data_IF_675179837822
#
_entry.id   IF_675179837822
#
_cell.length_a   1.000
_cell.length_b   1.000
_cell.length_c   1.000
_cell.angle_alpha   90.00
_cell.angle_beta   90.00
_cell.angle_gamma   90.00
#
_symmetry.space_group_name_H-M   'P 1'
#
loop_
_entity.id
_entity.type
_entity.pdbx_description
1 polymer ?
#
# COMPACT_ATOMS: atom_id res chain seq x y z
N UNK A 1 22.56 11.05 -0.22
CA UNK A 1 21.94 10.90 1.35
C UNK A 1 21.50 11.72 1.68
N UNK A 2 20.34 11.70 2.45
CA UNK A 2 19.49 12.01 3.08
C UNK A 2 19.80 12.46 4.63
N UNK A 3 18.94 13.39 5.53
CA UNK A 3 19.23 13.82 6.42
C UNK A 3 18.06 13.13 7.51
N UNK A 4 17.90 14.26 8.39
CA UNK A 4 16.62 14.34 9.01
C UNK A 4 15.14 14.84 8.41
N UNK A 5 14.36 14.09 8.36
CA UNK A 5 12.93 14.09 7.67
C UNK A 5 12.60 13.43 6.05
N UNK A 6 11.62 13.97 5.67
CA UNK A 6 10.86 13.29 4.24
C UNK A 6 11.92 13.83 3.00
N UNK A 7 13.27 13.38 2.81
CA UNK A 7 14.00 13.30 1.43
C UNK A 7 13.08 12.86 -0.12
N UNK A 8 13.54 13.68 -0.74
CA UNK A 8 13.54 13.25 -2.01
C UNK A 8 14.76 13.18 -2.92
N UNK A 9 15.11 12.05 -3.53
CA UNK A 9 16.35 11.64 -4.47
C UNK A 9 15.36 11.49 -5.41
N UNK A 10 16.38 12.29 -6.81
CA UNK A 10 16.52 11.71 -8.34
C UNK A 10 17.03 10.83 -8.84
N UNK A 11 17.23 9.64 -9.10
CA UNK A 11 17.97 8.91 -9.62
C UNK A 11 19.02 9.47 -10.80
N UNK A 12 18.87 9.90 -11.68
CA UNK A 12 19.50 10.37 -12.79
C UNK A 12 20.51 9.58 -12.91
N UNK A 13 21.32 10.18 -13.76
CA UNK A 13 22.64 9.33 -15.02
C UNK A 13 23.29 9.54 -13.96
N UNK A 14 23.74 7.96 -13.37
CA UNK A 14 24.78 7.13 -13.16
C UNK A 14 24.43 5.67 -12.14
N UNK A 15 24.90 5.36 -11.50
CA UNK A 15 25.09 4.27 -10.69
C UNK A 15 25.26 5.24 -9.19
N UNK A 16 24.00 5.28 -8.36
CA UNK A 16 24.29 6.21 -7.25
C UNK A 16 23.91 5.21 -6.30
N UNK A 17 24.45 5.64 -4.51
CA UNK A 17 24.23 5.08 -3.50
C UNK A 17 23.06 6.34 -2.69
N UNK A 18 21.78 5.31 -3.04
CA UNK A 18 20.63 6.63 -2.37
C UNK A 18 20.66 6.01 -0.61
N UNK A 19 21.01 6.83 0.30
CA UNK A 19 20.70 6.59 2.04
C UNK A 19 19.52 7.37 2.03
N UNK A 20 18.22 7.53 2.87
CA UNK A 20 17.82 7.94 2.78
C UNK A 20 17.52 8.68 4.37
N UNK A 21 18.19 8.20 5.25
CA UNK A 21 18.52 8.64 6.75
C UNK A 21 17.18 8.29 7.04
N UNK A 22 16.45 9.36 7.90
CA UNK A 22 15.50 9.11 9.02
C UNK A 22 13.87 9.68 8.45
N UNK A 23 12.80 9.11 8.06
CA UNK A 23 11.59 9.98 7.51
C UNK A 23 11.25 8.91 6.48
N UNK A 24 9.79 9.44 6.14
CA UNK A 24 9.49 9.02 4.67
C UNK A 24 10.58 9.12 3.60
N UNK A 25 10.94 8.43 2.87
CA UNK A 25 12.33 9.11 1.87
C UNK A 25 11.84 8.29 0.27
N UNK A 26 11.57 8.91 -0.51
CA UNK A 26 11.54 8.89 -1.64
C UNK A 26 12.22 9.00 -2.86
N UNK A 27 12.67 8.04 -3.91
CA UNK A 27 13.35 8.27 -4.59
C UNK A 27 12.50 7.83 -6.48
N UNK A 28 12.43 8.49 -7.17
CA UNK A 28 12.29 9.46 -8.35
C UNK A 28 13.09 8.48 -9.44
N UNK A 29 12.63 8.17 -10.57
CA UNK A 29 13.23 7.18 -11.68
C UNK A 29 12.43 8.33 -13.10
N UNK A 30 13.36 8.11 -14.05
CA UNK A 30 12.31 8.96 -15.25
C UNK A 30 11.47 8.12 -15.73
N UNK A 31 11.19 6.90 -15.87
CA UNK A 31 10.95 5.93 -17.06
C UNK A 31 9.88 4.95 -16.13
N UNK A 32 8.98 4.12 -17.26
CA UNK A 32 8.06 2.89 -16.76
C UNK A 32 8.70 2.18 -16.02
N UNK A 33 7.93 1.35 -14.74
CA UNK A 33 8.69 0.65 -14.14
C UNK A 33 8.98 -0.60 -14.96
N UNK A 34 8.50 -1.15 -15.54
CA UNK A 34 8.92 -2.08 -17.25
C UNK A 34 10.01 -2.17 -17.72
N UNK A 35 10.93 -0.70 -17.74
CA UNK A 35 11.77 -0.34 -18.39
C UNK A 35 13.28 -0.38 -16.74
N UNK A 36 12.71 -1.05 -16.01
CA UNK A 36 13.37 -1.27 -14.71
C UNK A 36 13.48 -2.62 -14.04
N UNK A 37 14.18 -3.21 -13.60
CA UNK A 37 14.95 -4.65 -12.65
C UNK A 37 15.04 -4.15 -11.28
N UNK A 38 14.34 -4.29 -10.46
CA UNK A 38 14.16 -4.08 -9.18
C UNK A 38 14.22 -5.31 -8.17
N UNK A 39 15.15 -5.13 -7.85
CA UNK A 39 15.53 -6.82 -7.03
C UNK A 39 16.35 -6.30 -5.67
N UNK A 40 15.96 -7.13 -4.54
CA UNK A 40 16.85 -6.85 -2.79
C UNK A 40 17.84 -7.98 -2.97
N UNK A 41 18.96 -6.93 -2.66
CA UNK A 41 20.47 -7.19 -2.86
C UNK A 41 21.27 -7.47 -1.86
N UNK A 42 20.48 -6.97 -0.28
CA UNK A 42 20.68 -7.51 1.01
C UNK A 42 19.39 -6.63 2.15
N UNK A 43 19.02 -7.19 3.04
CA UNK A 43 18.15 -6.93 4.13
C UNK A 43 17.59 -5.76 3.94
N UNK A 44 18.48 -4.32 3.70
CA UNK A 44 18.70 -3.01 4.05
C UNK A 44 18.46 -2.72 2.75
N UNK A 45 19.22 -3.30 1.33
CA UNK A 45 19.22 -2.59 0.34
C UNK A 45 18.11 -3.45 -1.01
N UNK A 46 17.70 -2.46 -1.57
CA UNK A 46 17.42 -2.21 -3.04
C UNK A 46 18.06 -1.81 -4.30
N UNK A 47 18.35 -2.37 -5.26
CA UNK A 47 18.94 -1.85 -6.27
C UNK A 47 18.08 -2.35 -7.28
N UNK A 48 17.87 -1.03 -8.19
CA UNK A 48 16.94 -0.23 -9.10
C UNK A 48 17.69 -0.32 -10.36
N UNK A 49 17.61 -1.00 -11.37
CA UNK A 49 18.56 -1.02 -12.87
C UNK A 49 17.58 -0.88 -13.66
N UNK A 50 18.02 0.52 -13.81
CA UNK A 50 17.38 1.07 -15.37
C UNK A 50 18.02 0.75 -17.10
N UNK A 51 16.96 -0.65 -17.45
CA UNK A 51 17.66 -1.15 -19.04
C UNK A 51 17.51 -0.39 -20.23
N UNK A 52 17.16 1.29 -19.55
CA UNK A 52 17.96 2.09 -20.98
C UNK A 52 19.30 2.81 -20.21
N UNK A 53 19.82 2.71 -21.60
CA UNK A 53 21.20 3.53 -21.57
C UNK A 53 21.44 4.90 -21.32
N UNK A 54 22.19 5.58 -20.27
CA UNK A 54 22.26 7.12 -20.40
C UNK A 54 21.08 7.57 -19.76
N UNK A 55 20.29 6.94 -18.78
CA UNK A 55 18.82 7.90 -18.20
C UNK A 55 19.30 7.64 -16.16
N UNK A 56 19.16 6.55 -16.02
CA UNK A 56 19.18 6.26 -14.89
C UNK A 56 20.17 5.27 -14.24
N UNK A 57 20.65 4.51 -14.60
CA UNK A 57 21.69 3.35 -14.72
C UNK A 57 21.36 2.67 -13.62
N UNK A 58 22.36 2.10 -12.45
CA UNK A 58 22.11 1.09 -11.72
C UNK A 58 21.94 1.38 -10.20
N UNK A 59 20.51 1.91 -9.46
CA UNK A 59 20.72 2.46 -8.17
C UNK A 59 20.87 1.48 -7.06
N UNK A 60 21.45 1.71 -5.85
CA UNK A 60 21.32 1.12 -4.45
C UNK A 60 20.39 2.06 -3.82
N UNK A 61 19.61 2.00 -3.37
CA UNK A 61 18.15 2.77 -2.01
C UNK A 61 18.77 1.92 -0.76
N UNK A 62 18.95 2.82 0.04
CA UNK A 62 18.63 2.32 1.77
C UNK A 62 17.98 3.44 2.33
N UNK A 63 16.92 2.82 3.14
CA UNK A 63 16.38 3.87 4.42
C UNK A 63 15.29 4.39 3.22
N UNK A 64 15.00 3.98 1.90
CA UNK A 64 14.05 4.44 1.08
C UNK A 64 12.59 3.78 1.54
N UNK A 65 11.58 4.50 1.21
CA UNK A 65 10.29 3.63 1.65
C UNK A 65 9.75 3.61 0.12
N UNK A 66 9.89 4.62 -0.66
CA UNK A 66 9.02 4.44 -1.81
C UNK A 66 9.98 4.86 -2.86
N UNK A 67 10.25 4.05 -4.20
CA UNK A 67 10.21 4.29 -5.21
C UNK A 67 9.24 4.53 -6.24
N UNK A 68 9.09 5.90 -7.25
CA UNK A 68 8.29 6.08 -7.84
C UNK A 68 9.21 6.56 -9.64
N UNK A 69 8.27 5.79 -10.24
CA UNK A 69 8.23 5.46 -11.75
C UNK A 69 7.57 6.40 -12.22
N UNK A 70 7.14 6.46 -13.72
CA UNK A 70 6.68 7.80 -14.48
C UNK A 70 4.96 7.26 -14.28
N UNK A 71 4.98 5.66 -14.26
CA UNK A 71 3.65 4.64 -14.68
C UNK A 71 3.06 4.11 -12.99
N UNK A 72 3.90 3.81 -12.30
CA UNK A 72 3.55 3.67 -10.80
C UNK A 72 4.88 4.01 -9.64
N UNK A 73 4.22 3.46 -8.29
CA UNK A 73 5.41 3.95 -6.93
C UNK A 73 5.29 2.28 -6.56
N UNK A 74 6.43 2.09 -6.27
CA UNK A 74 6.99 0.56 -5.44
C UNK A 74 6.99 1.01 -4.15
N UNK A 75 6.11 0.56 -3.15
CA UNK A 75 6.62 0.36 -1.61
C UNK A 75 7.36 -0.87 -1.40
N UNK A 76 8.48 0.10 -0.65
CA UNK A 76 9.77 -1.40 0.34
C UNK A 76 9.09 -1.37 1.69
N UNK A 77 8.01 -0.25 2.11
CA UNK A 77 8.05 -0.18 3.53
C UNK A 77 6.55 -0.70 4.31
N UNK A 78 6.14 -2.37 3.57
CA UNK A 78 4.70 -2.83 3.85
C UNK A 78 4.46 -3.23 5.47
N UNK A 79 5.17 -1.83 6.33
CA UNK A 79 5.09 -2.50 8.09
C UNK A 79 3.65 -1.82 8.18
N UNK A 80 3.42 -1.87 9.45
CA UNK A 80 1.97 -1.62 10.25
C UNK A 80 1.99 0.09 10.33
N UNK A 81 1.30 0.65 9.79
CA UNK A 81 0.84 2.79 10.25
C UNK A 81 1.44 3.28 8.82
N UNK A 82 1.88 2.11 7.74
CA UNK A 82 2.39 2.74 6.69
C UNK A 82 1.37 2.38 5.55
N UNK A 83 0.93 3.87 4.51
CA UNK A 83 0.09 4.00 3.42
C UNK A 83 0.34 2.71 3.27
N UNK A 84 1.15 1.72 2.59
CA UNK A 84 1.87 0.68 1.83
C UNK A 84 1.11 -0.55 2.63
N UNK A 85 1.35 -0.48 3.92
CA UNK A 85 0.47 -1.16 4.33
C UNK A 85 -1.00 -1.65 4.66
N UNK A 86 -1.44 -0.22 5.03
CA UNK A 86 -3.21 -0.22 4.33
C UNK A 86 -3.62 -0.38 3.33
N UNK A 87 -2.75 -0.18 2.32
CA UNK A 87 -3.05 -0.26 0.73
C UNK A 87 -3.15 -1.65 0.17
N UNK A 88 -2.27 -2.60 1.31
CA UNK A 88 -1.94 -3.72 1.01
C UNK A 88 -3.06 -4.82 1.86
N UNK A 89 -3.48 -4.54 3.10
CA UNK A 89 -4.22 -5.06 3.65
C UNK A 89 -5.91 -4.68 3.04
N UNK A 90 -6.19 -3.87 2.33
CA UNK A 90 -7.47 -3.44 1.94
C UNK A 90 -7.92 -4.73 0.41
N UNK A 91 -6.26 -5.39 0.16
CA UNK A 91 -6.40 -6.68 -0.73
C UNK A 91 -7.48 -7.51 -0.22
N UNK A 92 -7.53 -7.97 1.12
CA UNK A 92 -7.99 -8.83 1.36
C UNK A 92 -9.31 -8.92 1.28
N UNK A 93 -10.44 -7.87 1.01
CA UNK A 93 -11.44 -8.31 0.26
C UNK A 93 -11.63 -8.61 -0.48
N UNK A 94 -11.24 -9.13 -1.62
CA UNK A 94 -10.72 -9.43 -2.40
C UNK A 94 -10.41 -11.13 -2.65
N UNK A 95 -10.23 -11.52 -1.19
CA UNK A 95 -9.71 -12.45 -1.01
C UNK A 95 -8.41 -13.23 -1.85
N UNK A 96 -7.47 -12.01 -2.05
CA UNK A 96 -6.36 -12.94 -2.64
C UNK A 96 -5.15 -11.61 -1.98
N UNK A 97 -3.73 -11.72 -2.49
CA UNK A 97 -2.91 -10.97 -1.94
C UNK A 97 -3.03 -9.57 -3.31
N UNK A 98 -2.56 -8.42 -3.46
CA UNK A 98 -2.18 -7.48 -4.54
C UNK A 98 -0.82 -8.75 -5.32
N UNK A 99 -0.85 -8.15 -6.81
CA UNK A 99 0.35 -8.09 -7.65
C UNK A 99 0.69 -6.97 -7.53
N UNK A 100 2.15 -6.93 -7.89
CA UNK A 100 2.91 -5.85 -7.68
C UNK A 100 2.37 -4.15 -8.40
N UNK A 101 1.99 -4.79 -9.59
CA UNK A 101 1.26 -3.75 -10.13
C UNK A 101 -0.03 -2.91 -9.66
N UNK A 102 -0.52 -3.85 -8.97
CA UNK A 102 -1.91 -3.22 -8.93
C UNK A 102 -1.65 -2.51 -7.46
N UNK A 103 -0.79 -3.21 -6.56
CA UNK A 103 -0.30 -2.40 -5.14
C UNK A 103 0.27 -1.01 -5.55
N UNK A 104 1.28 -1.34 -6.64
CA UNK A 104 2.02 -0.29 -6.68
C UNK A 104 1.20 1.09 -7.46
N UNK A 105 0.06 0.65 -8.24
CA UNK A 105 -0.75 1.77 -8.86
C UNK A 105 -1.70 2.59 -7.35
N UNK A 106 -2.12 1.72 -6.74
CA UNK A 106 -2.83 2.47 -5.30
C UNK A 106 -1.66 2.70 -4.58
N UNK A 107 -1.01 2.52 -4.25
CA UNK A 107 0.35 3.37 -3.60
C UNK A 107 0.17 4.87 -4.00
N UNK A 108 0.89 4.32 -5.59
CA UNK A 108 1.18 6.01 -6.52
C UNK A 108 0.12 6.62 -6.22
N UNK A 109 -1.27 6.38 -6.20
CA UNK A 109 -2.33 7.33 -6.24
C UNK A 109 -2.40 7.97 -4.80
N UNK A 110 -2.37 7.33 -4.01
CA UNK A 110 -2.30 7.69 -2.41
C UNK A 110 -1.29 8.69 -2.42
N UNK A 111 -0.01 8.57 -2.30
CA UNK A 111 1.10 9.37 -2.71
C UNK A 111 0.69 11.02 -3.46
N UNK A 112 -0.03 10.78 -4.33
CA UNK A 112 -0.62 11.95 -4.89
C UNK A 112 -2.24 12.50 -4.13
N UNK A 113 -1.98 12.21 -3.33
CA UNK A 113 -3.20 12.85 -2.73
C UNK A 113 -4.68 12.49 -2.65
N UNK A 114 -4.74 11.12 -3.44
CA UNK A 114 -5.95 10.06 -3.25
C UNK A 114 -5.91 9.71 -1.52
N UNK A 115 -7.56 9.73 -1.17
CA UNK A 115 -7.60 9.22 0.13
C UNK A 115 -7.91 7.67 0.01
N UNK A 116 -7.54 6.89 1.69
CA UNK A 116 -7.75 5.66 1.81
C UNK A 116 -9.14 5.39 1.84
N UNK A 117 -9.95 6.19 1.55
CA UNK A 117 -11.49 6.35 1.84
C UNK A 117 -11.76 6.02 0.62
N UNK A 118 -11.31 6.59 -0.49
CA UNK A 118 -11.33 6.96 -2.03
C UNK A 118 -11.26 5.22 -2.65
N UNK A 119 -9.86 5.23 -2.52
CA UNK A 119 -9.22 3.58 -2.09
C UNK A 119 -9.96 2.57 -1.94
N UNK A 120 -10.71 2.44 -1.04
CA UNK A 120 -11.26 1.71 0.04
C UNK A 120 -12.76 1.56 -1.10
N UNK A 121 -13.21 2.70 -1.50
CA UNK A 121 -14.10 2.83 -1.97
C UNK A 121 -14.46 1.98 -3.35
N UNK A 122 -13.38 2.47 -4.14
CA UNK A 122 -13.01 1.63 -5.56
C UNK A 122 -12.51 0.41 -5.39
N UNK A 123 -12.10 -0.36 -4.16
CA UNK A 123 -12.38 -1.63 -4.25
C UNK A 123 -13.99 -1.95 -3.93
N UNK A 124 -14.29 -2.04 -3.07
CA UNK A 124 -16.10 -2.13 -2.65
C UNK A 124 -17.11 -1.96 -4.19
N UNK A 125 -16.97 -1.34 -5.14
CA UNK A 125 -17.54 -0.69 -5.87
C UNK A 125 -16.45 -2.06 -7.33
N UNK A 126 -15.91 -2.46 -7.04
CA UNK A 126 -15.11 -3.63 -8.11
C UNK A 126 -16.37 -4.64 -8.54
N UNK A 127 -16.43 -4.96 -9.99
CA UNK A 127 -16.96 -6.09 -9.87
C UNK A 127 -16.29 -7.57 -9.13
N UNK A 128 -14.82 -7.03 -9.01
CA UNK A 128 -14.27 -7.89 -8.06
C UNK A 128 -15.00 -8.24 -6.89
N UNK A 129 -15.05 -7.74 -6.11
CA UNK A 129 -15.63 -7.27 -4.80
C UNK A 129 -16.49 -8.22 -5.01
N UNK A 130 -17.90 -7.64 -5.82
CA UNK A 130 -19.14 -7.87 -6.13
C UNK A 130 -19.09 -9.66 -6.20
N UNK A 131 -18.38 -10.25 -6.80
CA UNK A 131 -17.78 -11.18 -7.11
C UNK A 131 -17.54 -12.34 -6.17
N UNK A 132 -16.75 -11.71 -5.43
CA UNK A 132 -16.04 -12.67 -4.21
C UNK A 132 -16.69 -12.54 -2.93
N UNK A 133 -17.30 -11.20 -2.67
CA UNK A 133 -18.46 -11.34 -1.67
C UNK A 133 -20.07 -10.92 -1.95
N UNK A 134 -20.48 -10.81 -2.96
CA UNK A 134 -21.93 -10.52 -3.32
C UNK A 134 -21.90 -9.25 -3.07
N UNK A 135 -23.27 -8.90 -3.88
CA UNK A 135 -23.56 -7.59 -3.84
C UNK A 135 -24.86 -6.82 -2.52
N UNK A 136 -25.13 -7.77 -1.26
CA UNK A 136 -26.14 -7.53 -0.67
C UNK A 136 -25.87 -7.38 0.68
N UNK A 137 -25.01 -7.74 1.43
CA UNK A 137 -24.43 -7.71 2.52
C UNK A 137 -25.19 -6.52 3.67
N UNK A 138 -25.86 -7.41 4.84
CA UNK A 138 -26.10 -6.70 6.16
C UNK A 138 -24.69 -6.02 6.95
N UNK A 139 -25.30 -4.89 7.44
CA UNK A 139 -23.67 -4.35 8.34
C UNK A 139 -23.23 -5.27 8.85
N UNK A 140 -24.04 -6.15 9.79
CA UNK A 140 -23.25 -7.64 10.57
C UNK A 140 -22.45 -8.07 9.50
N UNK A 141 -22.74 -8.78 8.63
CA UNK A 141 -22.28 -9.47 7.76
C UNK A 141 -21.28 -8.92 7.00
N UNK A 142 -21.18 -7.91 7.00
CA UNK A 142 -19.83 -6.78 6.21
C UNK A 142 -18.91 -7.00 7.38
N UNK A 143 -19.58 -6.80 8.48
CA UNK A 143 -18.36 -6.39 9.33
C UNK A 143 -17.46 -8.02 9.85
N UNK A 144 -18.49 -8.77 9.50
CA UNK A 144 -17.92 -10.20 9.90
C UNK A 144 -16.95 -10.95 9.11
N UNK A 145 -17.16 -10.05 8.15
CA UNK A 145 -16.62 -10.90 6.19
C UNK A 145 -15.08 -9.65 6.50
N UNK A 146 -15.01 -8.77 7.09
CA UNK A 146 -14.04 -7.85 7.52
C UNK A 146 -13.00 -8.74 7.87
N UNK A 147 -13.74 -8.50 9.03
CA UNK A 147 -12.74 -9.75 10.28
C UNK A 147 -11.77 -11.04 9.55
N UNK A 148 -12.58 -11.74 8.72
CA UNK A 148 -12.29 -12.87 8.49
C UNK A 148 -11.23 -12.36 6.87
N UNK A 149 -11.82 -11.45 6.00
CA UNK A 149 -10.75 -11.61 4.94
C UNK A 149 -10.00 -10.33 5.11
N UNK A 150 -9.43 -8.82 6.17
CA UNK A 150 -8.57 -8.14 6.27
C UNK A 150 -7.45 -8.45 7.19
N UNK A 151 -8.39 -9.34 8.63
CA UNK A 151 -7.62 -9.38 9.67
C UNK A 151 -7.16 -10.82 9.93
N UNK A 152 -7.78 -11.85 9.16
CA UNK A 152 -7.43 -13.48 9.09
C UNK A 152 -7.89 -13.44 10.77
N UNK A 153 -8.89 -13.14 11.01
CA UNK A 153 -9.51 -13.52 12.21
C UNK A 153 -10.98 -13.69 12.73
N UNK A 154 -11.32 -14.73 13.84
CA UNK A 154 -12.69 -14.16 13.89
C UNK A 154 -13.39 -13.24 14.42
N UNK A 155 -13.99 -12.09 14.23
CA UNK A 155 -14.64 -11.28 15.18
C UNK A 155 -15.13 -11.79 16.46
N UNK A 156 -14.42 -10.80 17.25
CA UNK A 156 -14.90 -11.00 18.58
C UNK A 156 -15.97 -10.04 18.97
N UNK A 157 -17.08 -10.27 19.68
CA UNK A 157 -18.35 -10.38 20.02
C UNK A 157 -18.31 -8.41 20.21
N UNK A 158 -17.39 -7.89 20.79
CA UNK A 158 -17.37 -6.55 21.07
C UNK A 158 -16.74 -5.76 20.03
N UNK A 159 -16.12 -5.93 19.67
CA UNK A 159 -14.67 -5.38 18.12
C UNK A 159 -16.36 -5.82 17.06
N UNK A 160 -16.75 -6.74 16.79
CA UNK A 160 -18.14 -6.81 15.90
C UNK A 160 -18.87 -5.70 16.06
N UNK A 161 -19.91 -5.54 17.63
CA UNK A 161 -20.67 -4.85 18.04
C UNK A 161 -20.09 -3.44 17.82
N UNK A 162 -18.64 -2.61 17.95
CA UNK A 162 -18.47 -1.64 17.79
C UNK A 162 -18.13 -0.82 16.60
N UNK A 163 -18.06 -1.85 15.31
CA UNK A 163 -17.92 -1.56 13.61
C UNK A 163 -19.26 -1.33 13.25
N UNK A 164 -20.18 -2.42 13.59
CA UNK A 164 -21.86 -2.50 12.98
C UNK A 164 -22.05 -1.01 13.98
N UNK A 165 -22.38 -0.72 15.20
CA UNK A 165 -22.96 0.58 15.18
C UNK A 165 -21.77 1.80 14.76
N UNK A 166 -20.84 1.76 14.29
CA UNK A 166 -20.41 2.85 13.57
C UNK A 166 -20.72 3.21 12.13
N UNK A 167 -21.11 2.01 11.44
CA UNK A 167 -22.20 2.08 10.48
C UNK A 167 -23.46 2.19 10.69
N UNK A 168 -24.30 2.10 11.69
CA UNK A 168 -25.31 2.50 11.94
C UNK A 168 -25.78 4.07 12.66
N UNK A 169 -23.89 4.63 13.31
CA UNK A 169 -23.91 6.08 13.43
C UNK A 169 -23.77 7.02 12.25
N UNK A 170 -23.73 6.22 10.68
CA UNK A 170 -23.47 7.04 9.35
C UNK A 170 -22.25 6.74 8.88
N UNK A 171 -21.33 6.03 9.31
CA UNK A 171 -20.18 5.95 9.14
C UNK A 171 -20.44 4.95 7.37
N UNK A 172 -19.18 5.01 6.30
CA UNK A 172 -19.27 4.50 5.41
C UNK A 172 -18.57 3.32 5.49
N UNK A 173 -19.07 2.27 4.58
CA UNK A 173 -18.60 0.65 4.11
C UNK A 173 -16.60 0.89 4.02
N UNK A 174 -16.67 2.27 3.44
CA UNK A 174 -15.21 2.54 2.97
C UNK A 174 -14.51 2.42 4.23
N UNK A 175 -15.26 3.92 4.93
CA UNK A 175 -14.48 4.37 6.52
C UNK A 175 -14.02 3.55 7.46
N UNK A 176 -15.61 1.85 6.96
CA UNK A 176 -15.04 1.12 8.32
C UNK A 176 -13.62 -0.12 6.96
N UNK A 177 -13.91 -0.11 6.23
CA UNK A 177 -12.85 -0.79 5.70
C UNK A 177 -11.31 -0.14 6.05
N UNK A 178 -11.07 0.98 5.59
CA UNK A 178 -10.29 1.56 6.46
C UNK A 178 -9.86 1.29 7.63
N UNK A 179 -10.60 1.54 8.60
CA UNK A 179 -10.36 1.62 9.95
C UNK A 179 -9.91 -0.28 10.33
N UNK A 180 -10.31 -0.66 9.37
CA UNK A 180 -9.76 -2.14 9.51
C UNK A 180 -8.72 -2.89 8.94
N UNK A 181 -8.40 -2.13 8.23
CA UNK A 181 -7.10 -2.01 7.05
C UNK A 181 -6.20 -0.79 7.88
N UNK A 182 -6.46 -0.43 8.78
CA UNK A 182 -5.18 0.54 9.62
C UNK A 182 -5.05 0.41 10.88
N UNK A 183 -6.20 -0.50 11.71
CA UNK A 183 -6.46 -1.50 12.85
C UNK A 183 -5.20 -2.30 13.09
N UNK A 184 -3.94 -2.04 13.68
CA UNK A 184 -2.96 -3.32 14.38
C UNK A 184 -2.63 -4.58 14.13
N UNK A 185 -2.27 -5.25 13.40
CA UNK A 185 -1.57 -6.90 13.65
C UNK A 185 -0.92 -7.00 14.93
N UNK A 186 -1.92 -6.59 16.18
CA UNK A 186 -1.76 -7.00 17.25
C UNK A 186 -1.95 -8.09 17.75
N UNK A 187 -1.03 -9.09 17.19
CA UNK A 187 -1.12 -10.10 17.32
C UNK A 187 0.42 -10.81 18.58
N UNK A 188 -0.05 -10.51 19.75
CA UNK A 188 0.85 -10.45 20.85
C UNK A 188 2.08 -10.90 20.81
#
# INVERSE_FOLDING_TARGET
FGAQGDDLFHAGRGNDALDGGRGLNHAYFSGDYSEYVVSRIDDDTIQIADDMQERDGTDALSRVQRAHFSDFSVGFDVGAGESTGAAYRMYGVLDRAPDAQGLGYWIHNVDQGMSLTDMAQAFLNSSEYASTNGTNLNNTQYVTQLYEDVLQRDADESGRMYWVEQLVKGASRAEVLVGFSESQEDGI
#
